data_IF_648489135265
#
_entry.id   IF_648489135265
#
_cell.length_a   1.000
_cell.length_b   1.000
_cell.length_c   1.000
_cell.angle_alpha   90.00
_cell.angle_beta   90.00
_cell.angle_gamma   90.00
#
_symmetry.space_group_name_H-M   'P 1'
#
loop_
_entity.id
_entity.type
_entity.pdbx_description
1 polymer ?
#
# COMPACT_ATOMS: atom_id res chain seq x y z
N UNK A 1 41.71 -5.70 9.86
CA UNK A 1 40.25 -5.00 10.36
C UNK A 1 39.23 -3.99 9.58
N UNK A 2 40.32 -3.57 8.87
CA UNK A 2 39.72 -2.54 7.95
C UNK A 2 38.83 -3.20 6.62
N UNK A 3 38.71 -4.77 6.43
CA UNK A 3 37.86 -5.75 5.34
C UNK A 3 36.30 -6.02 5.75
N UNK A 4 36.41 -5.99 7.70
CA UNK A 4 34.75 -5.98 8.06
C UNK A 4 34.31 -5.01 8.02
N UNK A 5 34.82 -3.98 8.34
CA UNK A 5 34.36 -2.49 8.52
C UNK A 5 33.86 -2.25 7.28
N UNK A 6 34.14 -2.79 6.22
CA UNK A 6 33.76 -2.12 4.79
C UNK A 6 32.21 -3.04 4.22
N UNK A 7 32.90 -4.24 4.97
CA UNK A 7 31.30 -5.21 4.80
C UNK A 7 29.66 -4.74 5.52
N UNK A 8 30.00 -3.85 6.68
CA UNK A 8 29.01 -3.72 7.36
C UNK A 8 27.95 -2.56 6.76
N UNK A 9 29.05 -1.81 6.04
CA UNK A 9 28.29 -0.31 5.07
C UNK A 9 27.64 -0.94 4.19
N UNK A 10 27.29 -2.27 3.40
CA UNK A 10 26.85 -2.99 2.20
C UNK A 10 25.61 -3.15 2.75
N UNK A 11 25.49 -3.30 3.97
CA UNK A 11 24.04 -4.05 4.57
C UNK A 11 22.45 -2.78 4.74
N UNK A 12 22.96 -1.30 4.70
CA UNK A 12 22.32 -0.68 5.12
C UNK A 12 21.33 0.08 3.51
N UNK A 13 21.50 -0.95 2.52
CA UNK A 13 20.53 -0.98 1.46
C UNK A 13 19.36 -1.05 2.07
N UNK A 14 18.65 0.11 2.56
CA UNK A 14 17.08 -0.04 3.32
C UNK A 14 16.50 -0.10 2.54
N UNK A 15 15.53 -1.19 2.26
CA UNK A 15 14.48 -2.33 1.15
C UNK A 15 13.89 -0.70 0.99
N UNK A 16 13.85 0.42 0.57
CA UNK A 16 12.79 1.18 0.29
C UNK A 16 11.50 0.54 -0.61
N UNK A 17 10.99 0.00 -0.48
CA UNK A 17 9.66 -1.11 -0.80
C UNK A 17 8.57 0.61 -0.90
N UNK A 18 8.12 0.86 -2.17
CA UNK A 18 7.44 1.88 -2.47
C UNK A 18 5.89 0.63 -2.49
N UNK A 19 5.46 0.79 -1.36
CA UNK A 19 4.26 -0.44 -0.98
C UNK A 19 2.69 0.39 -1.87
N UNK A 20 2.29 -0.35 -3.06
CA UNK A 20 0.80 -0.12 -3.51
C UNK A 20 -0.17 -0.02 -2.31
N UNK A 21 -1.10 0.48 -2.74
CA UNK A 21 -2.36 -0.14 -1.59
C UNK A 21 -2.88 -1.82 -1.78
N UNK A 22 -2.94 -2.15 -1.17
CA UNK A 22 -3.40 -3.68 -1.01
C UNK A 22 -5.04 -3.91 -1.13
N UNK A 23 -5.16 -3.60 -2.48
CA UNK A 23 -6.56 -4.01 -2.94
C UNK A 23 -6.96 -5.01 -2.70
N UNK A 24 -8.36 -5.49 -2.14
CA UNK A 24 -9.27 -6.41 -2.14
C UNK A 24 -10.19 -7.00 -2.50
N UNK A 25 -10.77 -8.38 -3.06
CA UNK A 25 -12.48 -8.27 -3.43
C UNK A 25 -13.15 -8.16 -2.04
N UNK A 26 -13.95 -7.37 -2.64
CA UNK A 26 -15.53 -7.15 -1.60
C UNK A 26 -15.48 -8.47 -0.50
N UNK A 27 -15.42 -10.29 -0.86
CA UNK A 27 -15.40 -10.76 -0.11
C UNK A 27 -14.60 -11.13 0.81
N UNK A 28 -13.29 -10.78 0.45
CA UNK A 28 -12.27 -11.31 1.02
C UNK A 28 -11.55 -10.43 1.83
N UNK A 29 -12.30 -8.70 1.89
CA UNK A 29 -12.61 -7.60 2.77
C UNK A 29 -13.44 -8.14 4.07
N UNK A 30 -14.70 -8.80 3.31
CA UNK A 30 -15.84 -8.88 4.73
C UNK A 30 -15.16 -10.24 5.55
N UNK A 31 -14.62 -11.25 4.80
CA UNK A 31 -14.05 -12.24 5.16
C UNK A 31 -12.93 -11.82 6.36
N UNK A 32 -12.31 -10.58 5.93
CA UNK A 32 -11.15 -10.01 6.91
C UNK A 32 -11.81 -9.33 7.85
N UNK A 33 -12.50 -8.65 8.01
CA UNK A 33 -13.32 -7.28 8.60
C UNK A 33 -14.03 -8.47 9.89
N UNK A 34 -14.69 -9.49 9.29
CA UNK A 34 -15.38 -10.70 10.36
C UNK A 34 -14.24 -10.82 11.53
N UNK A 35 -12.59 -11.08 11.27
CA UNK A 35 -11.61 -11.35 12.31
C UNK A 35 -11.06 -10.47 13.02
N UNK A 36 -10.89 -9.47 12.06
CA UNK A 36 -10.23 -8.16 12.53
C UNK A 36 -11.09 -6.95 12.09
N UNK A 37 -12.26 -6.52 12.69
CA UNK A 37 -12.90 -5.23 12.81
C UNK A 37 -12.10 -4.09 12.03
N UNK A 38 -12.14 -3.64 11.09
CA UNK A 38 -11.83 -2.48 9.98
C UNK A 38 -12.29 -2.06 9.54
N UNK A 39 -12.60 -0.89 9.14
CA UNK A 39 -14.14 0.40 7.89
C UNK A 39 -13.19 -0.56 6.98
N UNK A 40 -14.25 -0.63 5.94
CA UNK A 40 -13.60 -0.85 4.34
C UNK A 40 -13.86 0.20 3.53
N UNK A 41 -12.74 0.62 2.92
CA UNK A 41 -12.69 1.75 2.03
C UNK A 41 -13.02 1.24 0.66
N UNK A 42 -14.09 1.77 0.35
CA UNK A 42 -14.17 1.41 -1.69
C UNK A 42 -14.19 2.27 -2.50
N UNK A 43 -13.19 1.95 -3.45
CA UNK A 43 -12.90 3.09 -4.50
C UNK A 43 -13.92 2.24 -5.98
N UNK A 44 -14.85 3.58 -6.27
CA UNK A 44 -15.86 3.46 -7.23
C UNK A 44 -15.06 4.18 -8.72
N UNK A 45 -14.78 3.54 -9.60
CA UNK A 45 -14.72 3.69 -10.96
C UNK A 45 -15.04 3.15 -12.07
N UNK A 46 -14.62 3.86 -13.15
CA UNK A 46 -14.90 2.80 -14.71
C UNK A 46 -13.74 3.32 -15.36
N UNK A 47 -13.28 2.34 -15.70
CA UNK A 47 -12.03 2.31 -16.59
C UNK A 47 -11.72 3.57 -17.93
N UNK A 48 -12.93 3.98 -18.18
CA UNK A 48 -12.62 5.81 -18.82
C UNK A 48 -12.82 6.87 -18.07
N UNK A 49 -12.57 6.91 -16.92
CA UNK A 49 -12.92 7.87 -16.18
C UNK A 49 -11.31 8.81 -15.89
N UNK A 50 -11.50 9.56 -16.91
CA UNK A 50 -10.40 10.70 -16.93
C UNK A 50 -9.51 11.08 -14.80
N UNK A 51 -10.53 11.65 -14.13
CA UNK A 51 -10.67 12.05 -13.13
C UNK A 51 -9.61 10.53 -12.48
N UNK A 52 -10.42 9.50 -12.13
CA UNK A 52 -10.04 8.45 -11.67
C UNK A 52 -8.49 8.03 -11.51
N UNK A 53 -8.03 7.91 -13.21
CA UNK A 53 -6.98 7.85 -13.12
C UNK A 53 -6.18 8.69 -12.88
N UNK A 54 -5.98 9.46 -12.32
CA UNK A 54 -5.47 10.92 -12.08
C UNK A 54 -5.12 11.08 -10.72
N UNK A 55 -6.69 10.41 -9.86
CA UNK A 55 -6.52 10.05 -8.75
C UNK A 55 -5.14 8.82 -8.05
N UNK A 56 -5.62 7.72 -8.97
CA UNK A 56 -4.77 6.51 -9.06
C UNK A 56 -3.05 7.07 -8.81
N UNK A 57 -3.04 7.34 -10.00
CA UNK A 57 -1.41 7.96 -10.52
C UNK A 57 -0.70 8.96 -9.25
N UNK A 58 -1.62 9.90 -8.89
CA UNK A 58 -1.46 11.18 -8.04
C UNK A 58 -1.30 11.03 -6.30
N UNK A 59 -2.48 10.39 -6.21
CA UNK A 59 -2.74 9.86 -4.61
C UNK A 59 -2.37 8.53 -4.09
N UNK A 60 -2.69 7.34 -5.04
CA UNK A 60 -3.39 6.39 -4.80
C UNK A 60 -1.61 5.48 -4.77
N UNK A 61 -0.91 6.29 -5.64
CA UNK A 61 0.57 5.95 -5.54
C UNK A 61 1.63 6.82 -4.97
N UNK A 62 1.11 7.21 -4.15
CA UNK A 62 2.28 8.32 -2.77
C UNK A 62 2.26 7.10 -1.83
N UNK A 63 3.22 6.81 -0.99
CA UNK A 63 3.59 5.60 -0.54
C UNK A 63 3.02 6.37 0.75
N UNK A 64 3.21 6.91 1.50
CA UNK A 64 2.45 7.86 2.67
C UNK A 64 0.64 7.61 2.26
N UNK A 65 0.00 7.56 1.72
CA UNK A 65 -1.83 7.47 1.37
C UNK A 65 -1.73 5.79 0.77
N UNK A 66 -1.17 5.03 0.62
CA UNK A 66 -0.70 3.48 0.84
C UNK A 66 -0.60 3.12 1.84
N UNK A 67 0.35 3.53 2.57
CA UNK A 67 0.53 2.76 3.94
C UNK A 67 -0.51 3.46 5.13
N UNK A 68 -0.79 4.88 4.41
CA UNK A 68 -2.27 4.91 5.82
C UNK A 68 -3.62 4.00 5.33
N UNK A 69 -3.83 3.52 4.14
CA UNK A 69 -4.37 3.17 4.08
C UNK A 69 -4.77 1.38 4.49
N UNK A 70 -3.70 1.30 4.19
CA UNK A 70 -3.22 -0.47 4.26
C UNK A 70 -3.16 -0.22 6.04
N UNK A 71 -3.03 0.44 6.90
CA UNK A 71 -2.81 0.81 8.03
C UNK A 71 -4.37 0.64 8.52
N UNK A 72 -5.42 1.59 7.98
CA UNK A 72 -6.12 1.86 9.08
C UNK A 72 -7.46 1.66 7.98
N UNK A 73 -7.75 0.77 6.77
CA UNK A 73 -8.62 0.30 6.02
C UNK A 73 -8.27 -0.91 5.03
N UNK A 74 -9.40 -2.00 4.98
CA UNK A 74 -9.63 -2.79 4.27
C UNK A 74 -9.88 -2.08 2.86
N UNK A 75 -9.26 -2.24 1.46
CA UNK A 75 -9.41 -1.28 0.12
C UNK A 75 -9.94 -2.46 -0.69
N UNK A 76 -11.16 -1.68 -1.10
CA UNK A 76 -11.92 -2.50 -2.42
C UNK A 76 -12.16 -2.15 -3.29
#
# INVERSE_FOLDING_TARGET
>A
MKKITLLFLLFSIGIVSAQEIKWMTMDEALAAQSKTPKKIFVDMYTVWCGPCKMLDKNTFSNPDVAAFINKNFYAV
#
